data_IF_872537415568
#
_entry.id   IF_872537415568
#
_cell.length_a   1.000
_cell.length_b   1.000
_cell.length_c   1.000
_cell.angle_alpha   90.00
_cell.angle_beta   90.00
_cell.angle_gamma   90.00
#
_symmetry.space_group_name_H-M   'P 1'
#
loop_
_entity.id
_entity.type
_entity.pdbx_description
1 polymer ?
#
# COMPACT_ATOMS: atom_id res chain seq x y z
N UNK A 1 9.13 21.02 -19.20
CA UNK A 1 9.78 19.85 -18.32
C UNK A 1 8.89 18.90 -17.70
N UNK A 2 8.47 17.90 -18.18
CA UNK A 2 7.08 17.21 -17.19
C UNK A 2 7.82 16.29 -15.66
N UNK A 3 6.68 17.28 -15.15
CA UNK A 3 6.57 16.79 -13.58
C UNK A 3 7.19 15.11 -13.57
N UNK A 4 8.01 15.11 -12.35
CA UNK A 4 8.35 13.94 -12.20
C UNK A 4 6.89 13.05 -11.63
N UNK A 5 5.89 12.57 -12.45
CA UNK A 5 5.10 11.75 -11.31
C UNK A 5 5.58 10.68 -11.10
N UNK A 6 4.67 10.72 -9.61
CA UNK A 6 5.29 9.66 -8.52
C UNK A 6 3.92 8.76 -8.85
N UNK A 7 3.96 7.43 -9.49
CA UNK A 7 2.90 6.40 -9.76
C UNK A 7 3.00 5.38 -8.59
N UNK A 8 1.65 5.21 -8.14
CA UNK A 8 1.51 4.44 -6.88
C UNK A 8 0.94 3.44 -7.79
N UNK A 9 0.97 2.22 -7.04
CA UNK A 9 0.22 0.97 -7.99
C UNK A 9 -0.48 0.58 -6.93
N UNK A 10 -1.81 0.18 -7.09
CA UNK A 10 -2.68 -0.70 -5.86
C UNK A 10 -2.98 -1.88 -6.35
N UNK A 11 -2.35 -2.84 -5.19
CA UNK A 11 -2.26 -3.80 -4.88
C UNK A 11 -3.70 -4.44 -4.16
N UNK A 12 -4.24 -5.89 -4.23
CA UNK A 12 -4.96 -6.60 -4.01
C UNK A 12 -4.90 -7.77 -3.36
N UNK A 13 -4.35 -8.10 -2.27
CA UNK A 13 -3.83 -10.16 -2.54
C UNK A 13 -3.35 -10.32 -3.62
N UNK A 14 -2.20 -9.53 -4.07
CA UNK A 14 -1.57 -9.97 -5.01
C UNK A 14 -0.06 -11.09 -4.80
N UNK A 15 0.28 -11.61 -5.83
CA UNK A 15 1.86 -12.32 -5.30
C UNK A 15 2.57 -11.10 -5.25
N UNK A 16 3.72 -11.16 -4.08
CA UNK A 16 5.05 -10.41 -4.14
C UNK A 16 5.93 -10.43 -5.27
N UNK A 17 6.15 -11.44 -5.67
CA UNK A 17 6.66 -11.01 -7.37
C UNK A 17 5.97 -10.48 -8.51
N UNK A 18 4.44 -10.64 -8.61
CA UNK A 18 3.84 -9.55 -9.49
C UNK A 18 4.17 -8.30 -9.05
N UNK A 19 3.63 -8.04 -7.52
CA UNK A 19 4.00 -6.52 -7.38
C UNK A 19 5.27 -6.08 -7.60
N UNK A 20 6.42 -6.84 -7.48
CA UNK A 20 7.51 -6.21 -7.27
C UNK A 20 8.11 -6.37 -8.90
N UNK A 21 7.47 -7.26 -10.03
CA UNK A 21 7.68 -7.08 -11.45
C UNK A 21 6.60 -6.18 -12.04
N UNK A 22 5.67 -5.10 -11.35
CA UNK A 22 4.88 -4.53 -11.65
C UNK A 22 5.65 -3.00 -10.95
N UNK A 23 5.98 -2.83 -10.09
CA UNK A 23 6.25 -1.62 -9.33
C UNK A 23 7.76 -1.05 -10.27
N UNK A 24 8.78 -2.18 -10.58
CA UNK A 24 9.97 -2.26 -11.34
C UNK A 24 9.88 -2.41 -12.86
N UNK A 25 8.95 -2.53 -13.34
CA UNK A 25 8.65 -2.42 -14.70
C UNK A 25 7.72 -0.88 -14.83
N UNK A 26 7.00 -0.58 -14.19
CA UNK A 26 6.52 1.37 -14.50
C UNK A 26 7.12 2.14 -13.66
N UNK A 27 8.38 1.45 -12.65
CA UNK A 27 8.87 2.44 -11.82
C UNK A 27 8.30 3.25 -11.39
N UNK A 28 7.21 2.36 -9.72
CA UNK A 28 6.47 2.89 -8.87
C UNK A 28 7.54 3.41 -8.07
N UNK A 29 6.77 4.80 -7.61
CA UNK A 29 7.31 4.99 -6.70
C UNK A 29 7.08 4.60 -4.77
N UNK A 30 5.71 4.24 -4.98
CA UNK A 30 5.08 3.45 -3.86
C UNK A 30 3.99 2.53 -4.63
N UNK A 31 3.89 1.61 -3.34
CA UNK A 31 2.85 0.33 -3.70
C UNK A 31 2.26 0.40 -2.22
N UNK A 32 0.60 0.20 -2.83
CA UNK A 32 -0.40 0.38 -1.83
C UNK A 32 -1.16 -0.85 -1.45
N UNK A 33 -1.17 -1.35 -0.45
CA UNK A 33 -1.40 -3.04 -0.25
C UNK A 33 -2.68 -2.80 0.09
N UNK A 34 -4.15 -3.28 -0.63
CA UNK A 34 -5.44 -3.17 -0.02
C UNK A 34 -6.14 -4.74 0.83
N UNK A 35 -5.58 -5.57 0.59
CA UNK A 35 -5.80 -6.96 0.79
C UNK A 35 -5.09 -7.63 2.23
N UNK A 36 -5.10 -8.26 2.64
CA UNK A 36 -5.39 -9.19 3.55
C UNK A 36 -3.89 -9.60 3.96
N UNK A 37 -2.33 -8.83 3.64
CA UNK A 37 -1.65 -9.27 3.64
C UNK A 37 -0.73 -9.15 4.90
N UNK A 38 -0.43 -9.85 5.53
CA UNK A 38 0.27 -10.32 7.11
C UNK A 38 1.75 -9.45 7.23
N UNK A 39 2.30 -9.18 8.59
CA UNK A 39 3.68 -8.85 8.66
C UNK A 39 4.58 -9.33 7.96
N UNK A 40 4.20 -10.81 7.88
CA UNK A 40 5.47 -11.88 7.20
C UNK A 40 5.75 -11.49 5.57
N UNK A 41 4.42 -11.32 4.88
CA UNK A 41 4.41 -11.05 3.75
C UNK A 41 4.67 -9.62 3.24
N UNK A 42 4.63 -9.05 4.03
CA UNK A 42 5.53 -7.40 3.63
C UNK A 42 7.01 -7.31 4.35
N UNK A 43 7.44 -8.13 4.98
CA UNK A 43 9.00 -8.22 5.34
C UNK A 43 9.46 -8.73 3.97
N UNK A 44 8.56 -10.06 3.59
CA UNK A 44 8.96 -10.88 2.09
C UNK A 44 9.24 -9.22 1.34
N UNK A 45 7.94 -8.66 1.07
CA UNK A 45 7.45 -7.94 -0.35
C UNK A 45 9.10 -6.81 0.16
N UNK A 46 9.54 -6.53 1.13
CA UNK A 46 10.21 -5.29 1.51
C UNK A 46 11.78 -5.81 1.41
N UNK A 47 11.97 -6.94 1.50
CA UNK A 47 13.34 -7.46 1.00
C UNK A 47 13.14 -7.79 -0.95
N UNK A 48 12.17 -8.11 -1.53
CA UNK A 48 11.90 -8.43 -2.79
C UNK A 48 12.03 -6.62 -3.23
N UNK A 49 11.59 -5.61 -2.98
CA UNK A 49 10.78 -4.42 -3.71
C UNK A 49 12.62 -3.53 -2.90
N UNK A 50 13.02 -2.61 -4.23
CA UNK A 50 13.82 -1.68 -4.02
C UNK A 50 14.09 -1.08 -2.81
N UNK A 51 15.02 -0.24 -2.01
CA UNK A 51 14.11 0.34 -0.78
C UNK A 51 13.71 2.12 -1.03
N UNK A 52 13.82 2.36 -2.56
CA UNK A 52 13.23 3.70 -2.96
C UNK A 52 11.80 3.44 -2.83
N UNK A 53 11.33 2.52 -3.71
CA UNK A 53 9.74 2.22 -3.32
C UNK A 53 9.06 2.05 -2.22
N UNK A 54 7.60 3.07 -1.72
CA UNK A 54 7.57 2.86 -0.61
C UNK A 54 6.53 1.73 -0.01
N UNK A 55 6.02 1.26 0.94
CA UNK A 55 5.19 0.53 1.20
C UNK A 55 4.21 0.97 1.90
N UNK A 56 2.80 1.19 1.27
CA UNK A 56 1.76 1.86 1.79
C UNK A 56 0.84 0.96 2.04
N UNK A 57 0.12 0.78 3.50
CA UNK A 57 -0.91 -0.13 3.77
C UNK A 57 -2.41 0.49 3.77
N UNK A 58 -2.84 -0.10 2.61
CA UNK A 58 -4.09 0.77 3.09
C UNK A 58 -5.16 -0.01 3.81
N UNK A 59 -6.10 0.45 4.89
CA UNK A 59 -6.72 0.39 5.99
C UNK A 59 -8.10 0.56 5.96
N UNK A 60 -8.99 0.01 5.73
CA UNK A 60 -10.23 0.25 5.79
C UNK A 60 -10.77 0.73 7.27
N UNK A 61 -11.05 1.84 7.27
CA UNK A 61 -11.54 2.74 8.93
C UNK A 61 -13.47 2.49 8.46
N UNK A 62 -13.29 1.04 8.83
CA UNK A 62 -15.13 0.75 9.32
C UNK A 62 -15.72 1.24 10.46
N UNK A 63 -16.09 -0.34 11.22
CA UNK A 63 -16.05 0.06 12.82
C UNK A 63 -14.97 -0.13 13.95
N UNK A 64 -13.94 -0.35 13.32
CA UNK A 64 -12.56 -0.61 14.47
C UNK A 64 -10.96 -0.65 13.24
N UNK A 65 -10.51 0.18 14.01
CA UNK A 65 -9.19 0.53 13.83
C UNK A 65 -8.50 -0.58 14.03
N UNK A 66 -7.99 -0.82 12.29
CA UNK A 66 -6.94 -2.50 12.39
C UNK A 66 -5.59 -1.88 13.83
N UNK A 67 -4.96 -2.70 13.63
CA UNK A 67 -3.64 -3.18 14.66
C UNK A 67 -2.82 -2.19 13.45
N UNK A 68 -2.16 -1.27 13.74
CA UNK A 68 -1.11 -0.45 13.01
C UNK A 68 0.06 -1.12 13.47
N UNK A 69 0.32 -2.59 13.93
CA UNK A 69 1.84 -3.08 14.29
C UNK A 69 2.34 -3.52 12.89
N UNK A 70 2.22 -3.01 12.06
CA UNK A 70 2.81 -3.46 10.93
C UNK A 70 4.55 -2.88 10.30
N UNK A 71 5.11 -3.58 11.03
CA UNK A 71 6.68 -3.17 10.47
C UNK A 71 6.70 -3.02 9.08
N UNK A 72 7.79 -2.23 8.40
CA UNK A 72 8.09 -1.87 6.81
C UNK A 72 7.40 -1.40 6.07
N UNK A 73 6.32 -0.61 7.01
CA UNK A 73 5.62 -0.07 6.40
C UNK A 73 5.86 1.25 6.57
N UNK A 74 5.68 1.94 5.23
CA UNK A 74 6.17 3.84 5.61
C UNK A 74 4.96 4.71 5.54
N UNK A 75 3.78 4.17 5.12
CA UNK A 75 2.60 5.35 5.52
C UNK A 75 1.25 4.12 5.44
N UNK A 76 0.30 3.89 6.24
CA UNK A 76 -1.00 3.74 5.96
C UNK A 76 -1.91 5.00 5.80
N UNK A 77 -2.54 4.81 4.87
CA UNK A 77 -3.63 4.97 3.88
C UNK A 77 -4.63 4.83 4.49
N UNK A 78 -5.32 5.84 4.96
CA UNK A 78 -6.96 5.19 5.74
C UNK A 78 -8.03 4.93 4.60
N UNK A 79 -8.49 4.02 3.87
CA UNK A 79 -9.70 4.61 2.77
C UNK A 79 -11.20 4.00 3.50
N UNK A 80 -11.66 4.36 2.96
CA UNK A 80 -12.94 4.95 4.13
C UNK A 80 -13.94 3.82 2.67
N UNK A 81 -14.01 2.67 3.29
CA UNK A 81 -14.37 1.29 2.35
C UNK A 81 -15.29 1.16 1.71
N UNK A 82 -16.31 1.92 2.66
CA UNK A 82 -17.23 2.74 1.75
C UNK A 82 -17.15 4.16 1.28
N UNK A 83 -16.83 4.53 0.06
CA UNK A 83 -17.38 5.44 -0.79
C UNK A 83 -18.92 5.85 -0.92
N UNK A 84 -19.49 6.90 0.07
CA UNK A 84 -20.68 7.00 -0.02
C UNK A 84 -21.24 7.87 1.28
N UNK A 85 -20.40 7.56 2.15
CA UNK A 85 -21.11 8.54 3.78
C UNK A 85 -20.33 9.54 4.04
N UNK A 86 -21.51 10.50 3.81
CA UNK A 86 -20.95 11.80 3.63
C UNK A 86 -20.40 12.82 4.91
N UNK A 87 -19.85 11.94 5.92
CA UNK A 87 -19.33 12.01 7.58
C UNK A 87 -18.32 12.71 7.32
N UNK A 88 -17.62 13.91 7.25
CA UNK A 88 -16.48 14.45 7.46
C UNK A 88 -15.53 13.80 8.98
N UNK A 89 -14.66 13.97 8.74
CA UNK A 89 -13.83 13.39 9.88
C UNK A 89 -14.20 14.79 10.71
N UNK A 90 -14.05 14.62 11.90
CA UNK A 90 -14.14 16.00 13.00
C UNK A 90 -12.95 15.43 13.72
#
# INVERSE_FOLDING_TARGET
AAAPLSYVGVFRDAAIEEVVTRATKLKLAAVQLHGSEDQAWIDALRAALPEQIQIWKALSVGETLPPRNLNHVDRYVFDNGQGGSGQRFD
#
